data_IF_333329411542
#
_entry.id   IF_333329411542
#
_cell.length_a   1.000
_cell.length_b   1.000
_cell.length_c   1.000
_cell.angle_alpha   90.00
_cell.angle_beta   90.00
_cell.angle_gamma   90.00
#
_symmetry.space_group_name_H-M   'P 1'
#
loop_
_entity.id
_entity.type
_entity.pdbx_description
1 polymer ?
#
# COMPACT_ATOMS: atom_id res chain seq x y z
N UNK A 1 6.35 -8.64 -22.26
CA UNK A 1 6.36 -9.20 -21.38
C UNK A 1 6.85 -9.94 -20.67
N UNK A 2 7.39 -11.60 -21.09
CA UNK A 2 8.21 -12.52 -20.36
C UNK A 2 9.71 -11.26 -20.05
N UNK A 3 10.47 -10.76 -20.46
CA UNK A 3 11.58 -9.63 -20.14
C UNK A 3 10.95 -8.89 -18.92
N UNK A 4 9.63 -8.69 -19.03
CA UNK A 4 9.47 -7.78 -17.68
C UNK A 4 8.98 -8.75 -16.72
N UNK A 5 8.50 -10.03 -16.33
CA UNK A 5 8.46 -10.73 -15.36
C UNK A 5 9.43 -11.77 -15.09
N UNK A 6 11.34 -11.80 -15.92
CA UNK A 6 12.46 -11.75 -15.33
C UNK A 6 13.12 -11.01 -14.91
N UNK A 7 13.07 -9.63 -15.38
CA UNK A 7 13.66 -8.47 -14.18
C UNK A 7 13.08 -8.81 -12.94
N UNK A 8 11.55 -8.73 -13.03
CA UNK A 8 10.83 -9.16 -11.59
C UNK A 8 11.33 -10.00 -10.67
N UNK A 9 11.22 -11.36 -11.41
CA UNK A 9 11.44 -12.50 -10.66
C UNK A 9 13.41 -12.25 -10.45
N UNK A 10 13.92 -11.59 -10.69
CA UNK A 10 15.28 -11.39 -10.31
C UNK A 10 15.12 -10.02 -9.14
N UNK A 11 14.21 -9.25 -9.35
CA UNK A 11 14.28 -8.40 -7.86
C UNK A 11 13.83 -9.15 -6.86
N UNK A 12 12.57 -9.84 -7.01
CA UNK A 12 11.72 -10.72 -6.15
C UNK A 12 13.07 -11.59 -5.06
N UNK A 13 13.44 -12.48 -6.05
CA UNK A 13 14.55 -13.48 -5.38
C UNK A 13 15.48 -12.32 -4.63
N UNK A 14 16.16 -11.28 -5.46
CA UNK A 14 16.75 -10.26 -4.73
C UNK A 14 16.43 -10.11 -2.89
N UNK A 15 15.50 -9.37 -2.47
CA UNK A 15 14.43 -8.97 -1.70
C UNK A 15 14.13 -10.20 -1.16
N UNK A 16 13.84 -11.38 -1.77
CA UNK A 16 13.54 -12.37 -0.61
C UNK A 16 14.28 -13.09 -0.38
N UNK A 17 15.04 -13.63 -0.18
CA UNK A 17 16.55 -14.01 0.34
C UNK A 17 16.78 -13.05 1.48
N UNK A 18 17.17 -11.52 0.79
CA UNK A 18 17.82 -10.77 1.84
C UNK A 18 16.37 -10.83 3.20
N UNK A 19 15.37 -11.03 3.18
CA UNK A 19 13.72 -10.86 3.84
C UNK A 19 14.69 -12.27 4.89
N UNK A 20 14.95 -13.53 4.25
CA UNK A 20 14.97 -14.68 4.69
C UNK A 20 16.32 -14.92 5.64
N UNK A 21 17.47 -14.14 5.16
CA UNK A 21 18.95 -13.58 5.81
C UNK A 21 18.65 -12.84 6.68
N UNK A 22 16.97 -11.79 7.11
CA UNK A 22 16.90 -11.17 8.04
C UNK A 22 15.94 -11.40 9.18
N UNK A 23 15.57 -12.67 9.16
CA UNK A 23 14.36 -13.39 10.22
C UNK A 23 15.20 -13.46 11.52
N UNK A 24 14.09 -13.01 12.61
CA UNK A 24 14.61 -12.74 14.23
C UNK A 24 15.79 -11.88 14.17
N UNK A 25 16.16 -11.14 13.54
CA UNK A 25 17.05 -9.74 14.08
C UNK A 25 16.30 -8.62 14.78
N UNK A 26 16.85 -8.69 15.97
CA UNK A 26 16.36 -7.93 17.02
C UNK A 26 17.45 -7.13 17.88
N UNK A 27 18.57 -7.17 17.13
CA UNK A 27 19.32 -6.31 17.89
C UNK A 27 20.74 -5.74 16.96
N UNK A 28 21.14 -4.43 16.92
CA UNK A 28 21.78 -3.84 16.21
C UNK A 28 23.10 -4.78 16.65
N UNK A 29 23.09 -5.20 17.23
CA UNK A 29 25.43 -6.11 17.54
C UNK A 29 25.02 -7.32 16.66
N UNK A 30 23.91 -7.75 16.15
CA UNK A 30 23.88 -8.97 15.20
C UNK A 30 24.92 -8.53 13.91
N UNK A 31 25.71 -9.21 13.67
CA UNK A 31 26.04 -9.45 12.60
C UNK A 31 25.99 -8.67 11.27
N UNK A 32 24.30 -9.72 11.24
CA UNK A 32 23.05 -9.39 10.19
C UNK A 32 22.79 -8.37 10.03
N UNK A 33 22.84 -7.23 11.10
CA UNK A 33 22.86 -5.85 10.94
C UNK A 33 23.49 -5.08 9.92
N UNK A 34 24.94 -5.63 10.59
CA UNK A 34 26.04 -5.00 9.37
C UNK A 34 26.16 -5.03 8.01
N UNK A 35 25.23 -6.56 7.79
CA UNK A 35 24.77 -6.57 6.69
C UNK A 35 24.03 -5.72 5.89
N UNK A 36 23.49 -5.49 6.72
CA UNK A 36 21.87 -4.72 6.26
C UNK A 36 22.27 -3.05 5.94
N UNK A 37 22.79 -2.63 6.62
CA UNK A 37 23.00 -1.15 6.61
C UNK A 37 24.36 -1.02 5.78
N UNK A 38 25.76 -2.02 5.16
CA UNK A 38 26.61 -1.81 4.79
C UNK A 38 26.79 -2.97 3.56
N UNK A 39 27.84 -2.66 2.89
CA UNK A 39 28.00 -4.10 1.74
C UNK A 39 27.55 -3.73 0.47
N UNK A 40 26.93 -2.33 0.27
CA UNK A 40 25.85 -1.91 -0.98
C UNK A 40 26.99 -2.23 -2.63
N UNK A 41 28.21 -2.19 -2.55
CA UNK A 41 28.60 -2.75 -4.30
C UNK A 41 28.27 -4.63 -4.06
N UNK A 42 28.57 -5.09 -2.90
CA UNK A 42 28.68 -6.90 -3.06
C UNK A 42 26.81 -6.76 -3.05
N UNK A 43 26.08 -6.31 -2.46
CA UNK A 43 24.45 -6.01 -2.73
C UNK A 43 24.47 -5.83 -4.13
N UNK A 44 24.73 -4.83 -4.93
CA UNK A 44 24.59 -4.54 -6.07
C UNK A 44 25.05 -5.45 -7.29
N UNK A 45 26.44 -6.33 -6.97
CA UNK A 45 26.97 -7.06 -8.18
C UNK A 45 25.32 -8.11 -7.97
N UNK A 46 25.32 -8.60 -6.97
CA UNK A 46 24.24 -10.15 -6.54
C UNK A 46 23.29 -9.91 -7.04
N UNK A 47 22.61 -8.33 -6.89
CA UNK A 47 21.58 -7.78 -7.76
C UNK A 47 21.57 -7.71 -9.13
N UNK A 48 22.33 -7.51 -9.64
CA UNK A 48 22.56 -7.56 -11.34
C UNK A 48 22.91 -8.73 -11.46
N UNK A 49 23.77 -10.14 -11.11
CA UNK A 49 23.93 -11.24 -11.28
C UNK A 49 22.71 -12.02 -11.03
N UNK A 50 21.54 -11.89 -9.80
CA UNK A 50 20.25 -12.28 -9.90
C UNK A 50 19.74 -11.83 -11.38
N UNK A 51 19.62 -10.79 -11.79
CA UNK A 51 18.79 -9.89 -12.43
C UNK A 51 19.28 -11.23 -14.03
N UNK A 52 20.43 -10.84 -14.47
CA UNK A 52 20.89 -11.41 -15.44
C UNK A 52 20.57 -13.00 -15.75
N UNK A 53 20.71 -13.58 -14.51
CA UNK A 53 20.51 -15.03 -14.43
C UNK A 53 18.99 -15.50 -14.54
N UNK A 54 18.03 -14.63 -14.51
CA UNK A 54 16.50 -14.93 -14.63
C UNK A 54 16.56 -14.51 -16.74
N UNK A 55 17.02 -14.50 -17.37
CA UNK A 55 16.98 -13.66 -17.93
C UNK A 55 17.36 -15.58 -19.14
N UNK A 56 18.27 -16.43 -18.37
CA UNK A 56 18.56 -17.89 -18.94
C UNK A 56 17.06 -18.71 -18.21
N UNK A 57 16.70 -18.44 -17.91
CA UNK A 57 15.56 -19.58 -16.97
C UNK A 57 14.53 -19.96 -17.87
N UNK A 58 14.11 -21.12 -17.96
CA UNK A 58 13.13 -21.46 -18.83
C UNK A 58 11.70 -20.68 -18.95
N UNK A 59 10.76 -20.80 -20.37
CA UNK A 59 9.63 -19.95 -19.98
C UNK A 59 8.34 -20.81 -18.92
N UNK A 60 8.64 -22.10 -18.71
CA UNK A 60 8.10 -22.76 -17.82
C UNK A 60 7.79 -22.23 -15.93
N UNK A 61 9.28 -21.52 -16.40
CA UNK A 61 9.44 -21.32 -14.64
C UNK A 61 9.15 -19.77 -14.60
N UNK A 62 8.70 -18.86 -15.67
CA UNK A 62 8.30 -17.60 -16.10
C UNK A 62 6.87 -17.95 -15.48
N UNK A 63 6.07 -18.57 -16.72
CA UNK A 63 4.66 -18.94 -16.41
C UNK A 63 4.12 -19.17 -14.86
N UNK A 64 4.92 -20.10 -14.02
CA UNK A 64 4.94 -19.99 -12.63
C UNK A 64 4.83 -18.84 -11.93
N UNK A 65 5.79 -17.92 -12.40
CA UNK A 65 6.00 -16.74 -11.45
C UNK A 65 5.12 -15.78 -11.97
N UNK A 66 4.94 -15.61 -13.12
CA UNK A 66 3.49 -14.88 -13.67
C UNK A 66 1.89 -14.78 -12.52
N UNK A 67 1.71 -16.57 -12.41
CA UNK A 67 0.71 -16.68 -11.53
C UNK A 67 1.45 -16.53 -9.68
N UNK A 68 2.06 -17.08 -9.56
CA UNK A 68 2.65 -16.06 -7.92
C UNK A 68 2.43 -14.98 -7.95
N UNK A 69 2.77 -13.80 -9.41
CA UNK A 69 2.99 -12.93 -8.86
C UNK A 69 2.13 -12.22 -8.99
N UNK A 70 0.78 -12.58 -9.46
CA UNK A 70 -0.79 -12.31 -9.23
C UNK A 70 -1.40 -12.23 -7.92
N UNK A 71 -0.98 -13.36 -7.11
CA UNK A 71 -1.06 -13.74 -5.99
C UNK A 71 -0.10 -12.78 -4.62
N UNK A 72 0.85 -12.39 -5.46
CA UNK A 72 2.13 -11.84 -4.39
C UNK A 72 1.53 -10.04 -4.96
N UNK A 73 0.50 -9.72 -5.66
CA UNK A 73 0.31 -8.34 -6.49
C UNK A 73 -1.10 -7.91 -4.93
N UNK A 74 -1.73 -8.92 -5.06
CA UNK A 74 -2.69 -8.76 -4.32
C UNK A 74 -2.51 -8.69 -2.82
N UNK A 75 -0.65 -9.44 -2.20
CA UNK A 75 -0.98 -9.31 -0.85
C UNK A 75 -0.06 -7.64 -0.70
N UNK A 76 0.10 -7.76 -1.89
CA UNK A 76 1.28 -5.71 -1.87
C UNK A 76 -0.15 -5.13 -2.35
N UNK A 77 -1.43 -5.00 -2.71
CA UNK A 77 -2.41 -4.09 -2.46
C UNK A 77 -2.92 -4.06 -1.22
N UNK A 78 -3.03 -5.01 -0.73
CA UNK A 78 -2.88 -5.00 0.89
C UNK A 78 -2.39 -3.93 2.25
N UNK A 79 -1.08 -4.38 1.74
CA UNK A 79 0.02 -3.18 2.12
C UNK A 79 -0.31 -2.09 1.98
N UNK A 80 -0.08 -1.54 0.23
CA UNK A 80 -0.71 -0.32 0.05
C UNK A 80 -1.82 0.09 0.92
N UNK A 81 -2.78 -0.39 1.08
CA UNK A 81 -3.96 0.13 1.91
C UNK A 81 -3.41 0.06 3.32
N UNK A 82 -2.71 -0.55 3.85
CA UNK A 82 -2.37 -0.33 5.24
C UNK A 82 -1.46 0.71 5.61
N UNK A 83 -0.56 0.87 4.83
CA UNK A 83 0.27 2.30 4.70
C UNK A 83 -0.48 3.58 3.93
N UNK A 84 -1.71 3.54 3.04
CA UNK A 84 -2.20 4.66 3.08
C UNK A 84 -3.33 4.90 4.44
N UNK A 85 -3.82 3.77 5.23
CA UNK A 85 -4.18 3.91 6.45
C UNK A 85 -3.38 4.56 7.28
N UNK A 86 -2.26 4.30 7.83
CA UNK A 86 -1.11 4.74 8.74
C UNK A 86 -0.87 6.21 8.41
N UNK A 87 -0.32 6.73 6.72
CA UNK A 87 -0.20 7.66 6.37
C UNK A 87 -1.66 8.73 7.02
N UNK A 88 -2.49 8.08 6.48
CA UNK A 88 -4.04 9.56 6.29
C UNK A 88 -3.98 9.78 8.15
N UNK A 89 -3.90 8.81 9.04
CA UNK A 89 -3.68 8.50 10.50
C UNK A 89 -2.96 9.45 10.91
N UNK A 90 -1.63 9.16 10.34
CA UNK A 90 -0.07 10.07 11.44
C UNK A 90 -0.40 11.77 10.73
N UNK A 91 -1.32 11.45 9.35
CA UNK A 91 -1.01 13.18 8.59
C UNK A 91 -1.71 13.95 9.79
N UNK A 92 -3.49 13.16 9.99
CA UNK A 92 -4.40 13.42 11.16
C UNK A 92 -3.89 14.12 12.40
N UNK A 93 -3.34 13.25 13.00
CA UNK A 93 -2.49 13.36 14.14
C UNK A 93 -1.43 14.27 14.50
N UNK A 94 -0.87 14.75 13.21
CA UNK A 94 0.54 15.70 13.32
C UNK A 94 -0.32 17.22 13.15
N UNK A 95 -1.85 17.20 12.63
CA UNK A 95 -2.49 17.97 12.80
C UNK A 95 -3.20 18.50 14.26
N UNK A 96 -3.88 17.53 14.41
CA UNK A 96 -4.58 17.89 16.19
C UNK A 96 -3.55 17.92 17.23
N UNK A 97 -2.52 17.26 17.22
CA UNK A 97 -1.24 17.42 18.13
C UNK A 97 -0.74 18.84 18.04
N UNK A 98 -0.98 20.00 17.54
CA UNK A 98 -0.42 20.99 17.37
C UNK A 98 -1.59 22.04 18.02
N UNK A 99 -2.91 21.33 18.51
CA UNK A 99 -3.90 22.15 19.51
C UNK A 99 -4.13 23.67 19.07
N UNK A 100 -3.53 24.12 17.53
CA UNK A 100 -4.17 25.40 16.85
C UNK A 100 -5.83 25.41 16.42
N UNK A 101 -6.54 26.43 16.43
CA UNK A 101 -7.79 26.88 15.86
C UNK A 101 -7.50 26.98 14.09
N UNK A 102 -6.00 27.22 13.71
CA UNK A 102 -5.78 26.87 12.22
C UNK A 102 -6.03 26.06 11.92
N UNK A 103 -5.48 24.67 12.57
CA UNK A 103 -5.05 23.17 11.95
C UNK A 103 -6.38 22.88 12.34
N UNK A 104 -7.23 23.06 13.60
CA UNK A 104 -8.41 22.16 12.89
C UNK A 104 -9.67 23.14 12.18
N UNK A 105 -9.48 24.34 11.90
CA UNK A 105 -10.10 24.59 10.59
C UNK A 105 -9.35 24.03 8.86
N UNK A 106 -8.35 23.72 9.17
CA UNK A 106 -7.97 22.50 8.07
C UNK A 106 -8.07 21.39 7.99
N UNK A 107 -8.08 20.82 9.26
CA UNK A 107 -8.54 19.57 8.97
C UNK A 107 -10.32 19.84 8.59
N UNK A 108 -11.33 20.50 8.87
CA UNK A 108 -12.14 20.50 8.44
C UNK A 108 -12.50 21.23 7.04
N UNK A 109 -11.43 21.95 5.96
CA UNK A 109 -11.55 22.27 5.14
C UNK A 109 -11.51 21.16 4.22
N UNK A 110 -10.21 20.19 4.34
CA UNK A 110 -9.86 18.91 3.80
C UNK A 110 -11.01 18.15 3.77
N UNK A 111 -11.68 17.75 5.03
CA UNK A 111 -12.82 16.67 5.08
C UNK A 111 -13.97 17.25 4.22
N UNK A 112 -14.40 18.28 4.59
CA UNK A 112 -15.24 19.09 3.51
C UNK A 112 -15.17 18.87 1.94
N UNK A 113 -13.85 18.98 1.37
CA UNK A 113 -13.43 19.06 0.33
C UNK A 113 -13.21 17.60 -0.19
N UNK A 114 -12.61 16.39 0.49
CA UNK A 114 -12.65 14.84 0.16
C UNK A 114 -14.47 14.63 -0.27
N UNK A 115 -14.89 14.95 0.72
CA UNK A 115 -16.12 14.14 0.61
C UNK A 115 -17.34 15.08 -0.34
N UNK A 116 -17.05 16.18 -0.80
CA UNK A 116 -17.80 17.03 -1.93
C UNK A 116 -17.11 16.35 -3.47
N UNK A 117 -15.97 15.85 -2.97
CA UNK A 117 -15.02 15.24 -4.33
C UNK A 117 -15.25 14.10 -4.78
N UNK A 118 -15.86 13.10 -3.47
CA UNK A 118 -16.07 11.67 -3.74
C UNK A 118 -17.64 11.62 -4.19
N UNK A 119 -18.65 12.39 -3.50
CA UNK A 119 -19.91 12.13 -4.21
C UNK A 119 -19.97 12.92 -5.49
N UNK A 120 -19.33 13.97 -5.55
CA UNK A 120 -19.37 14.68 -7.23
C UNK A 120 -18.78 13.63 -8.57
N UNK A 121 -17.34 12.60 -7.90
CA UNK A 121 -16.80 11.99 -8.68
C UNK A 121 -17.61 10.83 -9.09
N UNK A 122 -18.64 10.24 -7.80
CA UNK A 122 -19.23 9.10 -7.85
C UNK A 122 -20.05 9.56 -9.02
N UNK A 123 -20.75 11.01 -9.38
CA UNK A 123 -22.06 11.30 -9.80
C UNK A 123 -21.25 11.79 -11.44
N UNK A 124 -20.50 11.84 -11.95
CA UNK A 124 -19.81 11.53 -12.68
C UNK A 124 -19.42 9.61 -13.28
N UNK A 125 -19.08 9.05 -12.11
CA UNK A 125 -18.66 7.54 -12.88
C UNK A 125 -20.02 7.04 -13.54
N UNK A 126 -21.52 7.66 -12.46
CA UNK A 126 -22.69 7.50 -13.39
C UNK A 126 -23.08 8.08 -15.07
N UNK A 127 -22.32 9.09 -15.22
CA UNK A 127 -22.71 9.65 -16.42
C UNK A 127 -21.72 8.33 -17.28
N UNK A 128 -20.59 8.02 -16.78
CA UNK A 128 -19.49 7.79 -17.93
C UNK A 128 -20.05 6.08 -17.84
N UNK A 129 -20.57 5.15 -16.23
CA UNK A 129 -20.47 3.74 -16.82
C UNK A 129 -22.23 3.43 -16.67
N UNK A 130 -23.06 3.89 -16.93
CA UNK A 130 -24.67 4.01 -16.80
C UNK A 130 -25.30 4.59 -17.91
N UNK A 131 -25.23 4.15 -18.90
CA UNK A 131 -25.24 4.73 -20.64
C UNK A 131 -27.24 4.42 -20.13
N UNK A 132 -28.06 5.08 -20.61
CA UNK A 132 -29.46 4.76 -20.80
C UNK A 132 -30.46 3.56 -21.78
N UNK A 133 -29.33 3.27 -22.68
CA UNK A 133 -29.64 1.85 -23.55
C UNK A 133 -29.30 0.87 -23.04
N UNK A 134 -28.29 0.64 -22.12
CA UNK A 134 -28.16 -0.68 -21.39
C UNK A 134 -28.68 -0.65 -19.54
N UNK A 135 -28.60 -2.32 -19.68
CA UNK A 135 -28.82 -2.61 -17.99
C UNK A 135 -28.00 -2.35 -17.44
N UNK A 136 -27.10 -2.13 -16.84
CA UNK A 136 -25.46 -1.37 -16.24
C UNK A 136 -25.55 -1.87 -14.57
N UNK A 137 -26.55 -2.78 -14.10
CA UNK A 137 -26.66 -2.85 -12.78
C UNK A 137 -25.47 -3.27 -12.00
N UNK A 138 -24.98 -4.12 -12.52
CA UNK A 138 -23.43 -4.56 -11.83
C UNK A 138 -22.52 -2.58 -11.70
N UNK A 139 -22.55 -2.21 -12.78
CA UNK A 139 -21.94 -0.69 -12.20
C UNK A 139 -22.17 0.28 -11.28
N UNK A 140 -23.57 0.33 -11.82
CA UNK A 140 -24.27 0.84 -10.44
C UNK A 140 -24.32 0.11 -9.32
N UNK A 141 -24.19 -0.58 -9.14
CA UNK A 141 -24.42 -1.71 -7.50
C UNK A 141 -22.86 -1.15 -6.72
N UNK A 142 -22.32 -1.24 -8.05
CA UNK A 142 -20.08 -0.55 -7.05
C UNK A 142 -19.95 0.53 -7.28
N UNK A 143 -20.62 1.67 -7.85
CA UNK A 143 -21.00 3.10 -7.31
C UNK A 143 -21.58 3.33 -5.82
N UNK A 144 -22.83 2.72 -5.86
CA UNK A 144 -23.94 3.10 -5.43
C UNK A 144 -23.05 2.09 -3.78
N UNK A 145 -22.74 1.40 -3.83
CA UNK A 145 -21.83 0.85 -2.55
C UNK A 145 -21.12 1.65 -2.01
N UNK A 146 -19.67 2.05 -3.46
CA UNK A 146 -19.00 3.05 -2.70
C UNK A 146 -19.31 4.01 -1.78
N UNK A 147 -20.36 4.49 -2.22
CA UNK A 147 -21.11 6.14 -1.85
C UNK A 147 -21.86 5.85 -0.32
N UNK A 148 -22.33 4.28 -0.55
CA UNK A 148 -22.56 3.81 0.96
C UNK A 148 -21.79 3.65 1.91
N UNK A 149 -20.22 3.43 1.53
CA UNK A 149 -19.20 3.28 2.69
C UNK A 149 -18.71 4.74 3.21
N UNK A 150 -18.66 5.17 1.66
CA UNK A 150 -18.15 6.79 2.61
C UNK A 150 -19.09 7.30 3.79
N UNK A 151 -20.57 7.03 3.37
CA UNK A 151 -21.52 7.59 4.75
C UNK A 151 -21.32 6.67 5.64
N UNK A 152 -21.15 5.89 5.72
CA UNK A 152 -20.66 4.74 6.75
C UNK A 152 -19.30 4.82 7.71
N UNK A 153 -18.04 5.38 6.97
CA UNK A 153 -16.96 5.99 7.57
C UNK A 153 -17.09 7.22 8.69
N UNK A 154 -18.55 8.10 7.52
CA UNK A 154 -18.28 9.26 8.43
C UNK A 154 -18.85 8.98 9.85
N UNK A 155 -20.33 8.23 9.69
CA UNK A 155 -21.11 8.14 11.07
C UNK A 155 -20.19 7.41 11.85
N UNK A 156 -19.44 6.20 11.47
CA UNK A 156 -18.02 5.62 12.64
C UNK A 156 -17.54 6.29 13.01
N UNK A 157 -16.72 7.21 11.95
CA UNK A 157 -15.80 8.48 12.61
C UNK A 157 -16.36 9.35 13.60
N UNK A 158 -17.75 9.79 13.31
CA UNK A 158 -18.23 10.59 14.49
C UNK A 158 -18.79 9.97 15.39
N UNK A 159 -18.55 8.81 15.93
CA UNK A 159 -19.81 8.16 16.89
C UNK A 159 -19.06 8.50 18.27
N UNK A 160 -19.77 8.78 19.33
CA UNK A 160 -18.96 9.15 20.69
C UNK A 160 -18.26 8.64 21.18
N UNK A 161 -18.44 7.25 21.17
CA UNK A 161 -17.58 5.75 21.48
C UNK A 161 -15.92 5.60 21.10
N UNK A 162 -16.24 6.11 19.41
CA UNK A 162 -14.81 5.58 18.59
C UNK A 162 -14.64 7.34 18.50
N UNK A 163 -12.98 7.35 19.29
CA UNK A 163 -11.87 8.33 19.77
C UNK A 163 -11.37 8.75 18.12
N UNK A 164 -12.44 8.89 16.75
CA UNK A 164 -11.73 8.84 15.48
C UNK A 164 -12.06 10.42 14.99
N UNK A 165 -11.43 10.45 14.13
CA UNK A 165 -11.39 11.86 13.10
C UNK A 165 -11.99 11.29 12.04
N UNK A 166 -12.91 12.58 11.52
CA UNK A 166 -13.55 12.92 10.38
C UNK A 166 -12.89 12.44 8.88
N UNK A 167 -11.20 13.39 9.33
CA UNK A 167 -10.80 13.79 8.17
C UNK A 167 -10.02 12.06 7.59
N UNK A 168 -9.64 11.48 8.36
CA UNK A 168 -9.08 9.92 7.63
C UNK A 168 -10.68 9.20 7.08
N UNK A 169 -11.29 9.53 7.60
CA UNK A 169 -12.55 9.25 6.63
C UNK A 169 -13.42 9.53 5.29
N UNK A 170 -12.66 11.07 5.28
CA UNK A 170 -12.73 11.22 4.27
C UNK A 170 -12.19 11.18 2.87
N UNK A 171 -10.44 11.22 3.65
CA UNK A 171 -9.73 10.56 2.27
C UNK A 171 -9.54 9.60 2.20
N UNK A 172 -9.96 8.45 2.98
CA UNK A 172 -10.28 6.90 2.36
C UNK A 172 -11.78 6.81 1.21
N UNK A 173 -13.01 7.74 1.83
CA UNK A 173 -13.87 7.73 0.76
C UNK A 173 -13.30 8.14 -0.59
N UNK A 174 -12.32 8.76 -0.55
CA UNK A 174 -11.86 9.32 -2.11
C UNK A 174 -10.89 8.39 -2.63
N UNK A 175 -10.28 7.81 -1.89
CA UNK A 175 -9.61 6.04 -2.53
C UNK A 175 -10.70 5.64 -3.15
N UNK A 176 -11.33 4.69 -2.16
CA UNK A 176 -12.48 4.06 -2.37
C UNK A 176 -13.01 4.76 -3.82
N UNK A 177 -13.92 5.95 -3.66
CA UNK A 177 -13.91 6.25 -5.23
C UNK A 177 -13.51 6.15 -6.03
N UNK A 178 -11.97 5.99 -6.44
CA UNK A 178 -10.57 5.85 -7.03
C UNK A 178 -10.41 4.50 -7.52
N UNK A 179 -10.67 3.80 -6.50
CA UNK A 179 -10.45 2.21 -6.54
C UNK A 179 -12.07 1.82 -7.29
N UNK A 180 -13.29 2.21 -7.28
CA UNK A 180 -14.08 2.07 -7.76
C UNK A 180 -14.08 2.68 -9.52
N UNK A 181 -13.60 4.00 -9.45
CA UNK A 181 -13.72 4.33 -11.02
C UNK A 181 -12.29 3.35 -11.73
N UNK A 182 -10.91 3.43 -11.03
CA UNK A 182 -10.02 2.63 -11.95
C UNK A 182 -10.33 0.94 -12.03
N UNK A 183 -11.47 0.67 -11.50
CA UNK A 183 -12.17 -0.74 -11.54
C UNK A 183 -12.81 -1.03 -13.10
N UNK A 184 -13.82 0.10 -12.91
CA UNK A 184 -14.98 0.38 -13.43
C UNK A 184 -13.88 0.37 -15.55
N UNK A 185 -13.35 1.14 -14.93
CA UNK A 185 -12.16 1.78 -16.33
C UNK A 185 -11.83 0.61 -17.18
N UNK A 186 -11.44 -0.39 -16.05
CA UNK A 186 -10.62 -1.43 -16.55
C UNK A 186 -11.86 -2.70 -17.08
N UNK A 187 -12.98 -2.27 -17.28
CA UNK A 187 -13.69 -3.38 -18.39
C UNK A 187 -13.52 -3.51 -19.57
N UNK A 188 -14.03 -4.52 -19.67
CA UNK A 188 -13.31 -5.58 -21.46
C UNK A 188 -14.08 -4.11 -21.96
N UNK A 189 -13.45 -4.50 -23.23
CA UNK A 189 -13.96 -3.17 -24.53
C UNK A 189 -15.38 -3.78 -25.21
N UNK A 190 -15.55 -5.22 -25.21
CA UNK A 190 -17.18 -5.74 -25.60
C UNK A 190 -17.95 -5.66 -24.40
N UNK A 191 -17.71 -4.52 -23.20
CA UNK A 191 -18.93 -4.56 -22.31
C UNK A 191 -19.66 -3.24 -22.59
N UNK A 192 -20.79 -3.24 -23.12
CA UNK A 192 -21.39 -1.92 -23.26
C UNK A 192 -21.68 -0.69 -22.68
N UNK A 193 -21.38 -1.25 -21.30
CA UNK A 193 -21.45 -0.05 -20.01
C UNK A 193 -20.55 0.37 -19.82
N UNK A 194 -18.90 0.36 -20.60
CA UNK A 194 -18.14 0.96 -20.40
C UNK A 194 -17.99 2.73 -21.33
N UNK A 195 -18.34 3.67 -20.60
CA UNK A 195 -18.25 4.53 -21.90
C UNK A 195 -16.86 5.26 -22.16
N UNK A 196 -15.57 4.64 -21.18
CA UNK A 196 -14.65 4.88 -21.48
C UNK A 196 -14.02 4.09 -22.77
N UNK A 197 -14.64 3.49 -23.34
CA UNK A 197 -14.14 2.90 -24.80
C UNK A 197 -13.59 3.37 -25.87
N UNK A 198 -14.17 5.30 -25.85
CA UNK A 198 -13.42 5.23 -26.73
C UNK A 198 -12.00 5.97 -26.62
N UNK A 199 -11.74 6.50 -25.94
CA UNK A 199 -10.14 6.30 -24.96
C UNK A 199 -9.22 5.50 -24.50
N UNK A 200 -9.57 4.00 -25.16
CA UNK A 200 -8.62 3.11 -24.70
C UNK A 200 -7.51 3.29 -24.10
N UNK A 201 -6.38 3.72 -25.02
CA UNK A 201 -5.14 3.99 -24.72
C UNK A 201 -4.82 4.91 -23.52
N UNK A 202 -5.11 5.92 -23.70
CA UNK A 202 -5.05 7.18 -22.68
C UNK A 202 -5.73 6.34 -21.05
N UNK A 203 -6.44 5.97 -21.15
CA UNK A 203 -7.15 5.08 -19.79
C UNK A 203 -6.94 4.35 -19.13
N UNK A 204 -5.82 3.30 -20.10
CA UNK A 204 -4.96 2.08 -20.05
C UNK A 204 -3.26 2.59 -19.36
N UNK A 205 -3.49 4.01 -20.08
CA UNK A 205 -1.48 4.57 -20.09
C UNK A 205 -2.03 5.34 -18.42
N UNK A 206 -2.87 6.29 -18.06
CA UNK A 206 -3.24 6.91 -16.82
C UNK A 206 -3.16 5.54 -15.52
N UNK A 207 -4.00 4.82 -15.65
CA UNK A 207 -3.97 3.69 -14.70
C UNK A 207 -3.01 3.13 -14.16
N UNK A 208 -2.01 2.64 -15.61
CA UNK A 208 -0.62 1.97 -15.76
C UNK A 208 0.49 3.57 -14.68
N UNK A 209 0.55 4.56 -14.99
CA UNK A 209 0.83 5.69 -14.72
C UNK A 209 0.94 6.38 -13.35
N UNK A 210 -0.60 6.32 -12.70
CA UNK A 210 -1.24 6.79 -11.44
C UNK A 210 -0.69 4.93 -10.67
N UNK A 211 -1.07 3.67 -11.09
CA UNK A 211 -0.68 2.77 -10.48
C UNK A 211 0.61 2.63 -9.78
N UNK A 212 1.80 2.88 -10.93
CA UNK A 212 3.08 3.08 -10.47
C UNK A 212 3.39 4.24 -9.54
N UNK A 213 2.98 5.22 -9.92
CA UNK A 213 3.07 6.35 -8.97
C UNK A 213 2.71 6.21 -7.43
N UNK A 214 1.71 5.26 -7.11
CA UNK A 214 0.91 4.94 -5.83
C UNK A 214 2.21 4.09 -5.72
N UNK A 215 2.84 3.10 -6.23
CA UNK A 215 3.93 2.32 -5.71
C UNK A 215 4.69 2.71 -5.47
N UNK A 216 5.51 3.75 -6.05
CA UNK A 216 6.79 4.31 -5.51
C UNK A 216 6.39 4.87 -4.02
N UNK A 217 5.11 5.99 -4.08
CA UNK A 217 4.94 6.49 -2.77
C UNK A 217 4.62 5.66 -1.97
N UNK A 218 4.15 4.29 -2.07
CA UNK A 218 4.12 3.60 -0.62
C UNK A 218 5.13 2.91 -0.75
N UNK A 219 6.09 2.36 -1.58
CA UNK A 219 7.51 2.20 -1.29
C UNK A 219 8.73 2.94 -0.15
N UNK A 220 8.28 4.42 -0.83
CA UNK A 220 9.06 5.57 -0.34
C UNK A 220 8.20 5.67 1.15
N UNK A 221 7.15 5.88 1.46
CA UNK A 221 6.45 5.81 2.58
C UNK A 221 6.92 4.37 3.38
N UNK A 222 7.10 3.51 2.98
CA UNK A 222 7.71 2.41 3.81
C UNK A 222 8.91 2.50 4.24
N UNK A 223 9.63 3.13 3.15
CA UNK A 223 10.78 3.37 3.72
C UNK A 223 11.58 4.44 5.01
N UNK A 224 10.55 5.52 5.17
CA UNK A 224 10.73 7.04 5.45
C UNK A 224 10.01 6.66 6.76
N UNK A 225 9.17 5.69 7.18
CA UNK A 225 8.68 5.11 8.06
C UNK A 225 9.54 4.08 8.73
N UNK A 226 10.06 3.43 8.24
CA UNK A 226 10.92 2.53 8.45
C UNK A 226 12.06 3.29 9.54
N UNK A 227 12.57 4.43 8.45
CA UNK A 227 13.47 5.33 9.56
C UNK A 227 13.17 6.12 10.51
N UNK A 228 11.55 6.40 10.85
CA UNK A 228 10.79 7.15 11.44
C UNK A 228 10.57 6.47 13.47
N UNK A 229 11.10 5.59 12.88
CA UNK A 229 10.64 4.42 14.33
C UNK A 229 9.26 4.20 14.84
N UNK A 230 8.35 4.25 14.42
CA UNK A 230 6.67 3.39 14.33
C UNK A 230 6.44 2.29 14.47
N UNK A 231 5.61 1.88 14.95
CA UNK A 231 4.71 0.54 15.40
C UNK A 231 4.25 -0.71 14.16
N UNK A 232 4.12 0.18 13.22
CA UNK A 232 3.93 -0.71 11.84
C UNK A 232 4.78 -1.91 11.50
N UNK A 233 5.97 -1.48 11.34
CA UNK A 233 6.89 -2.71 10.91
C UNK A 233 7.97 -3.14 11.99
N UNK A 234 7.49 -2.92 13.12
CA UNK A 234 7.95 -3.08 14.68
C UNK A 234 7.62 -4.62 15.06
N UNK A 235 8.19 -5.70 15.30
CA UNK A 235 7.45 -6.79 15.29
C UNK A 235 6.49 -6.82 16.98
N UNK A 236 5.48 -7.38 17.33
CA UNK A 236 5.08 -7.51 18.85
C UNK A 236 5.92 -8.11 19.84
N UNK A 237 7.03 -8.56 19.41
CA UNK A 237 7.71 -8.52 20.14
C UNK A 237 9.33 -7.60 20.51
N UNK A 238 8.98 -6.88 19.48
CA UNK A 238 10.23 -5.89 19.87
C UNK A 238 10.04 -5.47 20.84
N UNK A 239 11.40 -5.05 21.76
CA UNK A 239 11.44 -4.12 22.78
C UNK A 239 10.75 -2.89 23.22
N UNK A 240 10.81 -2.23 21.88
CA UNK A 240 10.05 -0.79 22.18
C UNK A 240 8.75 -0.60 21.72
N UNK A 241 7.69 -1.80 21.73
CA UNK A 241 6.25 -1.77 21.88
C UNK A 241 5.90 -0.50 22.88
N UNK A 242 5.97 -0.08 23.74
CA UNK A 242 5.55 1.13 24.56
C UNK A 242 6.96 1.87 25.36
N UNK A 243 8.17 2.33 24.54
CA UNK A 243 8.80 3.68 24.57
C UNK A 243 8.17 4.75 23.93
N UNK A 244 7.12 5.62 23.67
CA UNK A 244 7.32 6.97 23.20
C UNK A 244 8.53 7.55 24.06
N UNK A 245 9.55 7.68 23.49
CA UNK A 245 11.02 8.45 23.58
C UNK A 245 11.07 9.13 22.32
N UNK A 246 11.22 10.73 22.49
CA UNK A 246 11.45 11.35 21.00
C UNK A 246 12.85 11.25 20.60
N UNK A 247 13.79 10.98 19.73
CA UNK A 247 14.30 11.21 19.19
C UNK A 247 15.67 12.18 19.40
N UNK A 248 15.24 13.32 20.28
CA UNK A 248 16.14 14.36 20.63
C UNK A 248 15.86 14.31 21.63
N UNK A 249 16.14 13.20 23.31
CA UNK A 249 16.31 13.58 24.39
C UNK A 249 17.91 14.24 24.14
N UNK A 250 18.29 15.40 24.53
CA UNK A 250 19.71 15.49 24.69
C UNK A 250 20.83 15.00 24.37
N UNK A 251 21.59 16.11 23.37
CA UNK A 251 23.37 16.07 23.08
C UNK A 251 23.53 16.72 23.97
N UNK A 252 23.33 15.97 25.43
CA UNK A 252 24.37 16.93 26.08
C UNK A 252 24.91 15.85 27.35
N UNK A 253 25.77 14.71 27.25
CA UNK A 253 26.12 13.52 27.59
C UNK A 253 27.98 14.20 27.51
N UNK A 254 27.83 15.14 28.47
CA UNK A 254 29.47 15.76 28.97
C UNK A 254 30.54 14.16 28.86
N UNK A 255 31.97 14.52 28.23
CA UNK A 255 32.75 14.25 28.10
C UNK A 255 33.14 13.39 29.39
N UNK A 256 33.40 12.58 30.15
CA UNK A 256 33.34 11.55 31.22
C UNK A 256 33.87 10.30 30.20
N UNK A 257 35.47 10.31 30.56
CA UNK A 257 36.10 9.30 30.73
C UNK A 257 36.09 8.47 31.66
N UNK A 258 34.59 7.03 31.22
CA UNK A 258 34.92 5.69 32.06
C UNK A 258 34.88 4.37 31.25
N UNK A 259 35.43 3.95 31.70
CA UNK A 259 35.77 2.39 30.86
C UNK A 259 34.47 1.74 31.65
N UNK A 260 33.55 1.12 30.70
CA UNK A 260 32.48 0.12 31.38
C UNK A 260 32.51 -0.85 30.59
N UNK A 261 32.05 -1.78 31.17
CA UNK A 261 31.74 -3.36 30.71
C UNK A 261 29.99 -3.27 30.21
N UNK A 262 29.57 -3.85 29.08
CA UNK A 262 28.69 -4.48 28.79
C UNK A 262 27.71 -3.53 27.98
N UNK A 263 28.17 -3.07 27.07
CA UNK A 263 26.94 -1.75 25.91
C UNK A 263 25.40 -3.30 25.92
N UNK A 264 24.42 -2.58 26.45
CA UNK A 264 23.28 -2.86 26.44
C UNK A 264 23.34 -3.66 24.98
N UNK A 265 22.43 -4.34 24.42
CA UNK A 265 22.09 -4.69 22.77
C UNK A 265 21.09 -3.56 22.58
N UNK A 266 21.73 -2.61 22.32
CA UNK A 266 20.83 -1.56 21.32
C UNK A 266 19.49 -2.07 20.56
N UNK A 267 18.05 -2.27 20.54
CA UNK A 267 16.92 -2.98 19.94
C UNK A 267 17.15 -2.50 18.17
N UNK A 268 16.76 -3.16 16.97
CA UNK A 268 16.24 -2.75 15.72
C UNK A 268 15.77 -1.45 16.26
N UNK A 269 15.59 -0.77 14.89
CA UNK A 269 13.96 0.60 14.82
C UNK A 269 12.94 -0.39 14.52
N UNK A 270 12.98 -1.28 13.51
CA UNK A 270 12.11 -1.93 12.16
C UNK A 270 12.68 -3.51 12.10
N UNK A 271 11.14 -3.97 11.54
CA UNK A 271 11.78 -5.72 11.27
C UNK A 271 12.23 -5.80 9.69
N UNK A 272 13.68 -5.98 10.04
CA UNK A 272 14.19 -5.72 8.56
C UNK A 272 13.72 -6.64 7.46
N UNK A 273 13.19 -7.93 8.06
CA UNK A 273 12.56 -9.04 7.50
C UNK A 273 11.32 -8.55 6.87
N UNK A 274 10.55 -7.87 7.61
CA UNK A 274 9.16 -7.22 6.88
C UNK A 274 9.27 -6.04 5.75
N UNK A 275 10.60 -5.07 6.03
CA UNK A 275 10.84 -4.15 5.36
C UNK A 275 11.64 -4.59 3.97
N UNK A 276 12.42 -5.98 3.93
CA UNK A 276 12.31 -6.56 2.80
C UNK A 276 11.26 -7.33 2.07
N UNK A 277 10.36 -8.07 2.80
CA UNK A 277 9.24 -8.79 1.77
C UNK A 277 8.35 -7.54 1.30
N UNK A 278 7.88 -6.40 1.56
CA UNK A 278 7.85 -4.97 0.84
C UNK A 278 8.19 -5.23 -0.31
N UNK A 279 9.68 -4.59 -0.55
CA UNK A 279 9.93 -4.65 -1.99
C UNK A 279 9.96 -6.08 -2.52
N UNK A 280 10.07 -7.10 -2.02
CA UNK A 280 10.04 -8.18 -2.83
C UNK A 280 8.60 -8.23 -3.85
N UNK A 281 7.52 -7.84 -2.52
CA UNK A 281 6.21 -7.79 -3.11
C UNK A 281 5.84 -6.79 -4.06
N UNK A 282 5.91 -5.46 -3.93
CA UNK A 282 6.72 -4.30 -4.76
C UNK A 282 7.06 -4.73 -6.28
N UNK A 283 7.67 -5.43 -5.93
CA UNK A 283 8.28 -6.35 -7.80
C UNK A 283 7.86 -6.79 -8.34
N UNK A 284 6.79 -8.21 -7.55
CA UNK A 284 5.81 -8.49 -8.35
C UNK A 284 4.19 -7.85 -8.35
N UNK A 285 3.88 -6.50 -7.76
CA UNK A 285 3.06 -5.64 -8.34
C UNK A 285 3.40 -4.78 -9.38
N UNK A 286 4.50 -4.56 -9.26
CA UNK A 286 5.09 -3.27 -10.61
C UNK A 286 5.22 -4.77 -11.81
N UNK A 287 5.60 -5.95 -11.77
CA UNK A 287 5.35 -6.48 -12.85
C UNK A 287 4.38 -6.68 -13.31
N UNK A 288 3.11 -7.37 -12.43
CA UNK A 288 1.18 -7.29 -13.35
C UNK A 288 0.70 -5.90 -13.54
N UNK A 289 1.42 -4.45 -12.93
CA UNK A 289 0.89 -3.57 -13.55
C UNK A 289 1.83 -3.58 -15.02
N UNK A 290 2.87 -3.92 -15.18
CA UNK A 290 3.74 -3.24 -16.22
C UNK A 290 3.38 -4.65 -17.61
N UNK A 291 2.28 -6.02 -17.24
CA UNK A 291 1.91 -6.96 -17.73
C UNK A 291 0.67 -6.36 -18.31
N UNK A 292 -0.27 -5.90 -17.42
CA UNK A 292 -1.50 -5.48 -17.35
C UNK A 292 -2.32 -6.58 -17.18
N UNK A 293 -2.28 -7.49 -15.98
CA UNK A 293 -2.49 -8.38 -15.66
C UNK A 293 -3.16 -9.46 -16.15
N UNK A 294 -2.93 -10.34 -17.61
CA UNK A 294 -3.18 -10.57 -18.30
C UNK A 294 -2.24 -11.74 -18.39
N UNK A 295 -2.69 -12.86 -18.76
CA UNK A 295 -1.43 -14.49 -19.07
C UNK A 295 -0.84 -14.22 -20.20
N UNK A 296 0.38 -14.97 -20.03
CA UNK A 296 1.32 -14.48 -21.03
C UNK A 296 0.87 -15.58 -22.52
N UNK A 297 0.26 -16.54 -21.88
CA UNK A 297 -0.88 -17.50 -23.28
C UNK A 297 -1.58 -16.80 -23.86
N UNK A 298 -2.44 -15.59 -23.52
CA UNK A 298 -2.99 -14.69 -24.49
C UNK A 298 -2.85 -14.31 -25.69
N UNK A 299 -2.97 -14.78 -26.99
CA UNK A 299 -2.75 -14.22 -28.04
C UNK A 299 -3.00 -13.23 -28.95
N UNK A 300 -4.42 -12.60 -27.69
CA UNK A 300 -5.12 -11.02 -27.81
C UNK A 300 -4.39 -10.20 -27.80
N UNK A 301 -3.50 -9.33 -28.56
CA UNK A 301 -3.50 -7.79 -28.50
C UNK A 301 -4.19 -7.16 -27.69
N UNK A 302 -4.95 -7.45 -26.18
CA UNK A 302 -5.71 -6.58 -25.91
C UNK A 302 -4.64 -5.49 -24.76
N UNK A 303 -4.60 -4.62 -24.70
CA UNK A 303 -4.63 -3.33 -24.14
C UNK A 303 -4.05 -3.78 -22.72
N UNK A 304 -3.31 -3.32 -22.11
CA UNK A 304 -2.93 -3.71 -20.92
C UNK A 304 -3.71 -3.25 -19.59
N UNK A 305 -3.79 -3.83 -19.04
CA UNK A 305 -5.16 -3.27 -17.63
C UNK A 305 -6.54 -3.54 -17.97
N UNK A 306 -6.84 -4.02 -18.92
CA UNK A 306 -8.14 -4.13 -19.79
C UNK A 306 -8.80 -5.79 -19.15
N UNK A 307 -9.79 -5.89 -18.57
CA UNK A 307 -10.07 -7.63 -18.27
C UNK A 307 -11.12 -7.60 -16.54
N UNK A 308 -11.54 -8.64 -16.54
CA UNK A 308 -12.60 -8.93 -15.36
C UNK A 308 -11.93 -8.86 -14.02
N UNK A 309 -10.65 -9.58 -14.45
CA UNK A 309 -9.70 -9.91 -13.55
C UNK A 309 -9.33 -8.97 -12.61
N UNK A 310 -8.96 -7.74 -13.82
CA UNK A 310 -8.30 -6.51 -12.86
C UNK A 310 -9.28 -5.94 -12.43
N UNK A 311 -10.65 -5.50 -12.99
CA UNK A 311 -12.01 -4.97 -12.02
C UNK A 311 -12.25 -5.93 -10.55
N UNK A 312 -12.13 -7.05 -10.61
CA UNK A 312 -12.65 -7.54 -9.37
C UNK A 312 -11.03 -7.68 -8.88
N UNK A 313 -10.02 -7.04 -8.69
CA UNK A 313 -9.13 -7.65 -8.13
C UNK A 313 -9.01 -5.72 -7.38
N UNK A 314 -9.82 -4.93 -8.08
CA UNK A 314 -9.65 -3.58 -7.76
C UNK A 314 -10.79 -3.33 -6.70
N UNK A 315 -11.82 -3.89 -6.87
CA UNK A 315 -13.29 -3.95 -6.29
C UNK A 315 -12.98 -4.60 -4.79
N UNK A 316 -12.07 -5.63 -4.45
CA UNK A 316 -11.76 -6.64 -3.56
C UNK A 316 -11.24 -5.61 -2.57
N UNK A 317 -9.96 -4.70 -3.44
CA UNK A 317 -9.05 -3.81 -2.66
C UNK A 317 -9.72 -2.73 -2.19
N UNK A 318 -10.87 -2.38 -2.43
CA UNK A 318 -11.92 -1.32 -2.33
C UNK A 318 -12.49 -2.05 -0.99
N UNK A 319 -13.34 -2.97 -1.25
CA UNK A 319 -14.06 -3.54 0.01
C UNK A 319 -12.70 -3.91 0.91
N UNK A 320 -11.55 -4.05 1.19
CA UNK A 320 -10.58 -4.92 1.98
C UNK A 320 -10.20 -3.17 2.92
N UNK A 321 -9.97 -2.27 2.01
CA UNK A 321 -9.71 -0.76 2.45
C UNK A 321 -10.90 -0.63 3.19
N UNK A 322 -11.87 -0.85 3.15
CA UNK A 322 -13.62 -0.39 3.83
C UNK A 322 -13.58 -0.92 5.19
N UNK A 323 -13.03 -2.31 4.50
CA UNK A 323 -13.14 -3.54 6.06
C UNK A 323 -12.10 -2.84 6.95
N UNK A 324 -10.93 -2.86 6.33
CA UNK A 324 -9.44 -2.72 7.07
C UNK A 324 -9.92 -1.36 7.74
N UNK A 325 -10.31 0.03 7.39
CA UNK A 325 -10.41 0.77 8.06
C UNK A 325 -11.64 1.34 8.84
N UNK A 326 -12.93 0.58 8.79
CA UNK A 326 -13.23 0.44 9.57
C UNK A 326 -13.50 -0.54 10.87
N UNK A 327 -12.30 -1.63 10.75
CA UNK A 327 -11.58 -2.01 11.87
C UNK A 327 -10.97 -1.50 12.72
N UNK A 328 -10.06 -0.66 11.69
CA UNK A 328 -9.26 0.54 13.04
C UNK A 328 -9.75 1.60 14.16
N UNK A 329 -11.21 1.71 13.68
CA UNK A 329 -12.36 2.19 14.54
C UNK A 329 -13.00 1.63 15.58
N UNK A 330 -13.02 0.18 15.37
CA UNK A 330 -14.18 -1.04 15.75
C UNK A 330 -13.28 -1.69 16.46
N UNK A 331 -12.20 -2.30 16.45
CA UNK A 331 -10.78 -2.87 17.14
C UNK A 331 -10.90 -2.30 18.46
N UNK A 332 -10.16 -1.37 18.49
CA UNK A 332 -10.32 -0.44 20.09
C UNK A 332 -11.32 -1.13 21.07
N UNK A 333 -12.36 -1.32 20.47
CA UNK A 333 -14.01 -0.54 21.58
C UNK A 333 -14.23 -2.51 21.77
N UNK A 334 -13.68 -3.21 20.82
CA UNK A 334 -14.26 -4.83 20.67
C UNK A 334 -13.54 -5.22 21.63
N UNK A 335 -12.14 -4.73 21.80
CA UNK A 335 -10.54 -5.59 22.31
C UNK A 335 -9.88 -4.50 23.10
N UNK A 336 -10.63 -3.73 24.26
CA UNK A 336 -10.00 -2.76 25.06
C UNK A 336 -9.17 -3.10 25.77
N UNK A 337 -8.68 -4.47 25.87
CA UNK A 337 -7.65 -4.94 26.52
C UNK A 337 -6.18 -5.42 25.87
N UNK A 338 -6.59 -4.94 24.30
CA UNK A 338 -5.21 -4.95 23.41
C UNK A 338 -4.78 -3.27 23.53
N UNK A 339 -3.30 -3.24 23.24
CA UNK A 339 -2.79 -2.41 22.39
C UNK A 339 -2.44 -2.11 21.15
N UNK A 340 -3.52 -1.10 20.56
CA UNK A 340 -4.04 -0.89 19.27
C UNK A 340 -2.83 0.41 18.83
N UNK A 341 -2.83 0.92 19.04
CA UNK A 341 -1.56 2.04 19.13
C UNK A 341 -0.07 1.89 18.76
#
# INVERSE_FOLDING_TARGET
>A
MNAVLRLSLGNFLFFAIFALTMIGVKNQNDRRDAWHHGGWIAKFAIWVVLVVLMFFVPNIVISVYEILSKFGSGLFLLVQVVMLLDFTNNWNDSWVEKDEQKWEIALLVVTVICYLATFAFSGVLFMWFNPSDHDCGLNVFFIVLTMILAFVFAIIALHPQVNGSVMPASVISVYCAYLCYTSLSSEPYDYACNGLHMHPKQVSMSALVLGMLTTVLSVVYSAVRAGSSTTFLSPPSSPRSGARNPLLADSNVEEGKGSSEGSEPRPVSYSYTFFHLIFALASMYSAMLLTGWTSATSDRSELMDVGWTTVWVRICTEWSTAALYIWTLVAPLLFPDRDFS
#
